data_IF_312975660093
#
_entry.id   IF_312975660093
#
_cell.length_a   1.000
_cell.length_b   1.000
_cell.length_c   1.000
_cell.angle_alpha   90.00
_cell.angle_beta   90.00
_cell.angle_gamma   90.00
#
_symmetry.space_group_name_H-M   'P 1'
#
loop_
_entity.id
_entity.type
_entity.pdbx_description
1 polymer ?
#
# COMPACT_ATOMS: atom_id res chain seq x y z
N UNK A 1 -2.83 62.81 68.04
CA UNK A 1 -3.33 62.52 69.04
C UNK A 1 -4.30 61.62 68.81
N UNK A 2 -4.30 60.93 69.61
CA UNK A 2 -5.14 59.78 69.81
C UNK A 2 -6.13 58.58 69.12
N UNK A 3 -5.79 57.71 69.26
CA UNK A 3 -6.24 56.57 70.11
C UNK A 3 -7.40 55.77 69.64
N UNK A 4 -7.60 54.32 69.83
CA UNK A 4 -7.50 53.56 70.61
C UNK A 4 -9.06 53.06 69.37
N UNK A 5 -9.39 51.43 69.74
CA UNK A 5 -9.38 50.46 69.56
C UNK A 5 -10.07 49.54 69.74
N UNK A 6 -10.00 48.52 69.41
CA UNK A 6 -11.57 47.63 69.52
C UNK A 6 -11.77 46.62 68.58
N UNK A 7 -10.75 45.70 69.18
CA UNK A 7 -10.88 44.18 69.15
C UNK A 7 -12.31 43.49 68.99
N UNK A 8 -12.88 42.54 68.15
CA UNK A 8 -13.02 41.10 68.50
C UNK A 8 -13.56 40.27 67.29
N UNK A 9 -12.54 39.52 67.26
CA UNK A 9 -12.81 37.82 67.41
C UNK A 9 -14.26 37.35 66.63
N UNK A 10 -14.05 36.35 65.82
CA UNK A 10 -14.41 35.14 65.19
C UNK A 10 -15.37 35.72 64.01
N UNK A 11 -14.88 34.69 62.95
CA UNK A 11 -14.36 33.57 62.62
C UNK A 11 -14.16 32.97 61.00
N UNK A 12 -13.76 32.09 61.23
CA UNK A 12 -13.26 31.97 59.23
C UNK A 12 -14.17 31.10 58.84
N UNK A 13 -14.67 31.30 57.55
CA UNK A 13 -14.60 30.32 56.48
C UNK A 13 -13.85 30.83 55.34
N UNK A 14 -12.34 30.44 55.24
CA UNK A 14 -11.78 30.69 53.10
C UNK A 14 -12.50 29.63 52.42
N UNK A 15 -13.20 30.13 51.45
CA UNK A 15 -13.44 29.55 50.39
C UNK A 15 -12.63 30.07 49.53
N UNK A 16 -11.32 28.65 49.37
CA UNK A 16 -10.62 29.21 48.17
C UNK A 16 -10.80 28.44 46.66
N UNK A 17 -11.55 29.16 46.15
CA UNK A 17 -12.33 28.48 45.02
C UNK A 17 -10.49 28.71 44.10
N UNK A 18 -10.11 27.26 43.64
CA UNK A 18 -9.09 27.05 43.29
C UNK A 18 -9.71 26.57 41.86
N UNK A 19 -9.72 28.12 41.05
CA UNK A 19 -9.39 28.20 39.72
C UNK A 19 -8.53 27.14 38.76
N UNK A 20 -8.58 25.67 38.72
CA UNK A 20 -8.68 24.49 37.95
C UNK A 20 -8.07 25.31 36.43
N UNK A 21 -7.47 26.05 36.23
CA UNK A 21 -6.89 26.14 34.65
C UNK A 21 -6.68 24.79 33.71
N UNK A 22 -7.99 24.00 33.65
CA UNK A 22 -7.47 23.30 32.41
C UNK A 22 -6.58 23.79 31.21
N UNK A 23 -5.33 24.28 31.33
CA UNK A 23 -4.56 24.40 30.15
C UNK A 23 -4.36 22.63 29.50
N UNK A 24 -5.46 22.45 28.67
CA UNK A 24 -5.28 21.15 27.88
C UNK A 24 -4.61 21.33 26.62
N UNK A 25 -3.36 21.01 27.09
CA UNK A 25 -2.27 21.71 25.91
C UNK A 25 -2.89 20.56 25.21
N UNK A 26 -2.98 20.95 23.68
CA UNK A 26 -2.84 20.36 22.52
C UNK A 26 -1.62 19.81 22.52
N UNK A 27 -1.34 18.66 22.32
CA UNK A 27 0.05 18.53 22.23
C UNK A 27 -0.45 18.23 20.67
N UNK A 28 -0.02 18.52 19.55
CA UNK A 28 0.46 18.14 18.29
C UNK A 28 1.83 16.98 18.70
N UNK A 29 0.73 16.20 18.85
CA UNK A 29 2.18 14.72 19.21
C UNK A 29 2.66 14.61 17.60
N UNK A 30 3.50 14.82 17.30
CA UNK A 30 4.40 14.10 16.26
C UNK A 30 5.16 12.95 17.03
N UNK A 31 3.99 12.33 16.43
CA UNK A 31 3.85 10.38 16.52
C UNK A 31 5.56 9.81 15.69
N UNK A 32 6.70 10.88 15.78
CA UNK A 32 7.66 10.03 15.92
C UNK A 32 7.93 8.59 15.83
N UNK A 33 7.09 7.96 15.12
CA UNK A 33 7.12 6.46 15.85
C UNK A 33 8.23 5.53 15.56
N UNK A 34 8.40 4.78 16.81
CA UNK A 34 9.60 3.77 16.82
C UNK A 34 8.48 2.38 16.19
N UNK A 35 8.85 1.83 14.81
CA UNK A 35 8.56 0.44 14.90
C UNK A 35 7.55 -0.10 15.74
N UNK A 36 6.28 -0.15 15.98
CA UNK A 36 5.54 -1.09 16.71
C UNK A 36 5.05 -2.10 15.98
N UNK A 37 5.79 -3.17 16.18
CA UNK A 37 5.08 -4.53 15.71
C UNK A 37 3.96 -4.87 16.34
N UNK A 38 2.98 -4.90 15.41
CA UNK A 38 1.75 -5.45 15.67
C UNK A 38 2.07 -6.99 15.92
N UNK A 39 2.24 -7.65 15.19
CA UNK A 39 2.58 -9.54 15.33
C UNK A 39 3.58 -9.41 14.28
N UNK A 40 4.40 -10.35 14.82
CA UNK A 40 5.22 -11.62 13.73
C UNK A 40 4.99 -12.70 13.36
N UNK A 41 5.09 -12.71 12.23
CA UNK A 41 4.74 -13.95 11.52
C UNK A 41 5.77 -14.59 11.17
N UNK A 42 5.75 -15.80 11.79
CA UNK A 42 7.31 -16.71 11.82
C UNK A 42 6.88 -17.60 10.59
N UNK A 43 7.67 -17.21 9.05
CA UNK A 43 7.36 -18.42 8.05
C UNK A 43 8.25 -19.63 8.18
N UNK A 44 9.56 -19.52 8.82
CA UNK A 44 10.14 -20.68 9.41
C UNK A 44 9.52 -21.95 9.98
N UNK A 45 8.34 -21.09 11.07
CA UNK A 45 7.50 -22.33 11.92
C UNK A 45 6.24 -22.51 11.19
N UNK A 46 6.43 -22.32 10.13
CA UNK A 46 5.06 -22.93 9.21
C UNK A 46 5.29 -24.12 8.78
N UNK A 47 3.95 -24.95 8.67
CA UNK A 47 3.97 -25.89 7.95
C UNK A 47 3.39 -25.50 6.00
N UNK A 48 4.58 -26.21 5.27
CA UNK A 48 4.76 -26.03 3.66
C UNK A 48 3.26 -26.48 3.44
N UNK A 49 2.93 -26.08 2.16
CA UNK A 49 1.83 -26.97 1.48
C UNK A 49 1.96 -26.06 0.46
N UNK A 50 1.52 -26.69 -0.86
CA UNK A 50 1.04 -26.44 -2.07
C UNK A 50 -0.04 -26.10 -2.27
N UNK A 51 -0.40 -25.35 -2.74
CA UNK A 51 -1.98 -24.97 -3.74
C UNK A 51 -1.95 -24.20 -5.27
N UNK A 52 -2.82 -23.96 -5.63
CA UNK A 52 -3.31 -23.29 -7.13
C UNK A 52 -4.29 -22.53 -6.91
N UNK A 53 -4.61 -21.22 -6.97
CA UNK A 53 -5.22 -20.43 -7.30
C UNK A 53 -6.86 -21.16 -7.74
N UNK A 54 -6.41 -21.82 -8.91
CA UNK A 54 -7.96 -22.52 -9.58
C UNK A 54 -8.21 -23.40 -8.47
N UNK A 55 -7.66 -24.53 -7.59
CA UNK A 55 -8.30 -25.56 -6.79
C UNK A 55 -8.97 -24.20 -5.17
N UNK A 56 -8.56 -23.63 -4.89
CA UNK A 56 -8.94 -22.39 -3.87
C UNK A 56 -9.88 -21.91 -3.99
N UNK A 57 -9.70 -21.30 -5.56
CA UNK A 57 -11.26 -20.35 -6.09
C UNK A 57 -12.46 -21.25 -5.74
N UNK A 58 -13.49 -20.54 -5.14
CA UNK A 58 -14.80 -20.75 -5.08
C UNK A 58 -15.70 -20.59 -6.25
N UNK A 59 -17.03 -21.10 -5.97
CA UNK A 59 -17.95 -20.84 -6.99
C UNK A 59 -18.08 -19.37 -7.06
N UNK A 60 -17.89 -18.87 -5.96
CA UNK A 60 -18.18 -16.87 -5.86
C UNK A 60 -16.60 -16.37 -6.94
N UNK A 61 -16.07 -16.68 -7.25
CA UNK A 61 -14.96 -15.93 -7.57
C UNK A 61 -15.62 -15.72 -9.25
N UNK A 62 -15.38 -14.18 -9.20
CA UNK A 62 -15.92 -13.84 -10.76
C UNK A 62 -14.87 -14.09 -11.88
N UNK A 63 -14.53 -14.30 -13.09
CA UNK A 63 -13.98 -14.20 -13.91
C UNK A 63 -14.65 -12.89 -14.98
N UNK A 64 -13.37 -11.82 -15.80
CA UNK A 64 -14.08 -10.91 -16.26
C UNK A 64 -13.02 -10.84 -17.21
N UNK A 65 -13.54 -11.41 -18.70
CA UNK A 65 -12.03 -11.25 -19.58
C UNK A 65 -12.64 -9.79 -20.17
N UNK A 66 -11.30 -9.55 -20.46
CA UNK A 66 -10.81 -8.19 -20.91
C UNK A 66 -10.85 -7.85 -22.26
N UNK A 67 -11.70 -7.06 -23.21
CA UNK A 67 -11.99 -6.37 -24.38
C UNK A 67 -10.81 -5.88 -24.67
N UNK A 68 -9.62 -6.28 -24.54
CA UNK A 68 -8.74 -5.34 -25.20
C UNK A 68 -8.46 -5.53 -26.63
N UNK A 69 -8.64 -6.11 -27.44
CA UNK A 69 -8.82 -6.14 -28.77
C UNK A 69 -8.22 -5.59 -29.61
N UNK A 70 -8.60 -3.66 -29.37
CA UNK A 70 -8.55 -3.11 -29.97
C UNK A 70 -7.08 -1.82 -29.77
N UNK A 71 -6.44 -1.86 -30.57
CA UNK A 71 -5.24 -1.06 -30.40
C UNK A 71 -5.59 0.36 -29.13
N UNK A 72 -6.55 0.93 -28.95
CA UNK A 72 -7.02 1.96 -27.80
C UNK A 72 -6.77 1.57 -26.68
N UNK A 73 -7.57 0.26 -26.24
CA UNK A 73 -7.42 -0.10 -25.42
C UNK A 73 -6.32 -1.69 -24.56
N UNK A 74 -5.44 -2.05 -25.81
CA UNK A 74 -4.67 -3.01 -25.61
C UNK A 74 -3.77 -2.49 -24.88
N UNK A 75 -3.77 -3.55 -23.77
CA UNK A 75 -2.18 -3.11 -23.05
C UNK A 75 -0.91 -3.95 -22.83
N UNK A 76 0.37 -4.24 -22.65
CA UNK A 76 1.21 -4.87 -22.54
C UNK A 76 1.40 -6.07 -21.47
N UNK A 77 1.13 -4.91 -20.48
CA UNK A 77 1.10 -5.63 -19.08
C UNK A 77 0.66 -4.69 -17.87
N UNK A 78 0.00 -5.38 -16.92
CA UNK A 78 -0.78 -5.17 -15.94
C UNK A 78 -0.01 -4.82 -14.77
N UNK A 79 0.91 -3.09 -14.70
CA UNK A 79 1.82 -3.05 -13.61
C UNK A 79 0.96 -2.45 -12.13
N UNK A 80 -0.24 -2.09 -12.32
CA UNK A 80 -1.28 -2.09 -11.02
C UNK A 80 -2.58 -2.30 -11.47
N UNK A 81 -3.42 -2.59 -10.92
CA UNK A 81 -4.77 -2.69 -11.10
C UNK A 81 -5.32 -1.70 -9.60
N UNK A 82 -6.44 -0.94 -10.05
CA UNK A 82 -7.72 -0.52 -8.89
C UNK A 82 -8.84 -0.67 -9.55
N UNK A 83 -9.98 -1.28 -8.11
CA UNK A 83 -11.19 -0.90 -8.30
C UNK A 83 -11.89 -0.16 -7.99
N UNK A 84 -12.88 0.55 -8.16
CA UNK A 84 -13.86 1.53 -7.73
C UNK A 84 -15.45 1.18 -8.72
N UNK A 85 -15.97 0.83 -7.78
CA UNK A 85 -17.78 0.81 -7.76
C UNK A 85 -17.38 -0.49 -9.02
N UNK A 86 -18.14 -0.07 -10.27
CA UNK A 86 -17.91 -1.40 -11.30
C UNK A 86 -17.26 -1.03 -12.47
N UNK A 87 -16.04 -0.43 -11.83
CA UNK A 87 -14.81 -0.33 -12.84
C UNK A 87 -12.85 -1.13 -12.20
N UNK A 88 -12.66 -1.06 -13.58
CA UNK A 88 -11.11 -1.27 -13.33
C UNK A 88 -10.32 -0.47 -13.83
N UNK A 89 -9.64 -0.22 -13.08
CA UNK A 89 -8.64 0.56 -13.48
C UNK A 89 -7.31 -0.04 -13.66
N UNK A 90 -6.26 -0.23 -14.84
CA UNK A 90 -5.59 -0.73 -15.12
C UNK A 90 -4.41 0.17 -15.65
N UNK A 91 -3.22 0.07 -14.71
CA UNK A 91 -1.62 0.77 -15.65
C UNK A 91 -0.78 -0.12 -16.41
N UNK A 92 -0.34 0.91 -17.45
CA UNK A 92 0.31 -0.15 -18.19
C UNK A 92 1.57 0.83 -18.07
N UNK A 93 2.70 0.10 -17.58
CA UNK A 93 4.44 1.52 -17.79
C UNK A 93 4.67 1.42 -19.09
N UNK A 94 4.70 0.50 -19.99
CA UNK A 94 5.28 -0.03 -21.14
C UNK A 94 4.41 1.21 -21.89
N UNK A 95 3.02 1.33 -22.23
CA UNK A 95 2.42 2.00 -22.73
C UNK A 95 2.39 3.43 -21.52
N UNK A 96 2.43 3.76 -20.70
CA UNK A 96 2.22 4.74 -19.59
C UNK A 96 0.59 5.06 -19.78
N UNK A 97 -0.02 4.53 -19.76
CA UNK A 97 -0.95 4.63 -19.65
C UNK A 97 -2.20 4.20 -18.52
N UNK A 98 -3.87 5.00 -18.03
CA UNK A 98 -4.61 4.00 -17.45
C UNK A 98 -5.63 3.69 -18.19
N UNK A 99 -5.79 2.28 -18.58
CA UNK A 99 -7.17 2.08 -18.90
C UNK A 99 -8.22 1.72 -18.38
N UNK A 100 -9.48 2.03 -18.33
CA UNK A 100 -10.79 1.41 -17.72
C UNK A 100 -11.57 0.81 -18.44
N UNK A 101 -11.57 -0.37 -17.59
CA UNK A 101 -12.99 -1.12 -18.20
C UNK A 101 -13.65 -1.27 -17.06
N UNK A 102 -15.40 -1.80 -17.29
CA UNK A 102 -16.39 -1.94 -16.62
C UNK A 102 -16.30 -3.48 -15.96
N UNK A 103 -16.78 -3.75 -15.04
CA UNK A 103 -16.91 -5.10 -14.36
C UNK A 103 -17.59 -6.25 -15.05
N UNK A 104 -17.98 -6.26 -16.53
CA UNK A 104 -18.15 -6.98 -17.40
C UNK A 104 -16.83 -7.17 -18.61
N UNK A 105 -15.74 -6.27 -18.29
CA UNK A 105 -14.74 -6.37 -19.03
C UNK A 105 -14.93 -5.79 -20.44
N UNK A 106 -15.75 -4.85 -20.58
CA UNK A 106 -15.83 -4.14 -21.77
C UNK A 106 -15.08 -2.91 -21.35
N UNK A 107 -14.22 -2.16 -22.75
CA UNK A 107 -13.74 -0.77 -22.58
C UNK A 107 -14.50 0.39 -22.34
N UNK A 108 -14.47 1.29 -20.92
CA UNK A 108 -14.69 2.55 -21.15
C UNK A 108 -13.80 3.63 -21.71
N UNK A 109 -12.72 3.74 -21.31
CA UNK A 109 -12.13 4.94 -21.43
C UNK A 109 -10.46 4.42 -21.09
N UNK A 110 -9.14 5.72 -21.72
CA UNK A 110 -8.26 5.91 -21.49
C UNK A 110 -7.66 6.63 -21.04
N UNK A 111 -7.23 6.85 -20.00
CA UNK A 111 -6.23 8.22 -19.69
C UNK A 111 -4.56 7.88 -20.08
N UNK A 112 -4.92 8.60 -21.68
CA UNK A 112 -3.42 8.73 -21.80
C UNK A 112 -3.28 10.48 -22.29
N UNK A 113 -2.62 10.83 -21.33
CA UNK A 113 -2.33 12.50 -21.20
C UNK A 113 -0.74 12.65 -21.38
N UNK A 114 0.03 11.85 -21.57
CA UNK A 114 1.81 11.71 -22.13
C UNK A 114 2.38 13.06 -22.78
N UNK A 115 2.45 13.93 -21.39
CA UNK A 115 3.49 15.09 -22.22
C UNK A 115 4.03 15.99 -21.25
N UNK A 116 4.70 17.28 -21.77
CA UNK A 116 5.19 18.04 -21.08
C UNK A 116 4.47 19.43 -20.35
N UNK A 117 3.32 19.27 -20.76
CA UNK A 117 2.28 20.46 -20.68
C UNK A 117 1.95 20.06 -18.87
N UNK A 118 1.02 21.40 -18.46
CA UNK A 118 0.43 21.48 -17.24
C UNK A 118 -0.12 20.54 -16.41
N UNK A 119 -1.30 19.97 -17.65
CA UNK A 119 -2.13 19.12 -17.66
C UNK A 119 -1.66 17.82 -17.75
N UNK A 120 -0.33 17.39 -17.96
CA UNK A 120 -0.27 15.91 -18.63
C UNK A 120 0.92 15.30 -17.52
N UNK A 121 1.59 13.84 -17.93
CA UNK A 121 2.41 13.24 -17.19
C UNK A 121 3.52 12.78 -17.96
N UNK A 122 4.77 12.57 -17.54
CA UNK A 122 5.60 12.37 -18.51
C UNK A 122 5.54 9.74 -18.31
N UNK A 123 5.04 9.65 -16.89
CA UNK A 123 5.07 8.38 -16.59
C UNK A 123 3.64 8.36 -15.34
N UNK A 124 3.47 7.04 -15.57
CA UNK A 124 2.59 6.78 -14.84
C UNK A 124 3.33 5.79 -13.71
N UNK A 125 3.84 6.53 -12.80
CA UNK A 125 5.02 5.84 -11.90
C UNK A 125 4.30 4.99 -9.98
N UNK A 126 2.99 5.75 -10.68
CA UNK A 126 1.87 4.79 -9.20
C UNK A 126 0.59 5.59 -9.52
N UNK A 127 -0.18 5.08 -9.25
CA UNK A 127 -1.96 5.45 -9.20
C UNK A 127 -2.79 5.05 -8.22
N UNK A 128 -3.85 6.24 -7.86
CA UNK A 128 -5.15 5.77 -6.87
C UNK A 128 -6.27 5.81 -7.21
N UNK A 129 -7.35 5.71 -7.10
CA UNK A 129 -8.48 6.09 -7.13
C UNK A 129 -9.37 6.55 -5.95
N UNK A 130 -9.75 7.96 -6.37
CA UNK A 130 -10.68 8.34 -4.95
C UNK A 130 -11.91 8.14 -5.14
N UNK A 131 -12.79 8.73 -3.64
CA UNK A 131 -14.30 8.09 -3.44
C UNK A 131 -14.81 8.88 -4.94
N UNK A 132 -14.76 9.74 -5.93
CA UNK A 132 -15.29 10.28 -6.61
C UNK A 132 -15.34 9.43 -8.09
N UNK A 133 -14.58 8.35 -8.04
CA UNK A 133 -13.91 7.99 -9.07
C UNK A 133 -12.68 8.66 -10.21
N UNK A 134 -12.31 9.50 -9.76
CA UNK A 134 -11.13 10.65 -10.01
C UNK A 134 -9.40 9.84 -9.65
N UNK A 135 -9.08 10.09 -10.67
CA UNK A 135 -7.65 8.97 -11.01
C UNK A 135 -6.03 10.43 -10.49
N UNK A 136 -5.90 9.87 -9.58
CA UNK A 136 -4.48 10.45 -8.90
C UNK A 136 -3.27 9.69 -9.33
N UNK A 137 -2.64 10.32 -10.16
CA UNK A 137 -1.18 9.97 -10.95
C UNK A 137 -0.20 10.27 -10.35
N UNK A 138 0.64 9.21 -10.12
CA UNK A 138 2.17 10.06 -9.21
C UNK A 138 3.12 9.81 -10.79
N UNK A 139 3.60 10.79 -11.02
CA UNK A 139 5.02 11.01 -12.12
C UNK A 139 6.09 11.12 -11.37
N UNK A 140 7.11 10.39 -10.87
CA UNK A 140 8.06 10.52 -10.44
C UNK A 140 9.32 11.27 -11.37
N UNK A 141 8.91 11.01 -12.60
CA UNK A 141 9.61 11.58 -13.60
C UNK A 141 9.89 13.49 -14.20
N UNK A 142 8.39 13.70 -13.55
CA UNK A 142 7.95 14.79 -13.58
C UNK A 142 8.00 16.18 -12.21
N UNK A 143 8.58 15.03 -11.34
CA UNK A 143 7.95 15.32 -9.59
C UNK A 143 6.81 15.92 -9.53
N UNK A 144 5.34 15.15 -10.10
CA UNK A 144 4.07 16.03 -9.49
C UNK A 144 3.13 14.68 -9.56
N UNK A 145 2.39 15.27 -8.52
CA UNK A 145 1.05 14.11 -8.46
C UNK A 145 0.21 15.10 -9.93
N UNK A 146 -0.63 14.40 -10.25
CA UNK A 146 -1.89 14.59 -11.09
C UNK A 146 -3.13 14.29 -10.73
N UNK A 147 -4.31 15.11 -10.88
CA UNK A 147 -5.85 14.40 -10.55
C UNK A 147 -5.76 14.86 -11.63
N UNK A 148 -6.48 13.88 -12.29
CA UNK A 148 -7.79 13.50 -13.29
C UNK A 148 -9.43 13.38 -12.03
N UNK A 149 -10.11 13.54 -13.58
CA UNK A 149 -11.56 13.55 -13.08
C UNK A 149 -12.21 11.66 -13.30
N UNK A 150 -13.05 11.46 -13.20
CA UNK A 150 -13.50 9.70 -13.60
C UNK A 150 -13.55 10.27 -15.51
N UNK A 151 -13.43 11.17 -15.58
CA UNK A 151 -13.69 11.47 -17.35
C UNK A 151 -12.38 11.59 -17.65
N UNK A 152 -11.39 11.55 -16.91
CA UNK A 152 -10.27 12.05 -17.37
C UNK A 152 -9.49 13.42 -18.20
N UNK A 153 -10.53 14.66 -17.29
CA UNK A 153 -10.58 15.68 -17.25
C UNK A 153 -9.41 16.29 -16.08
N UNK A 154 -8.41 16.80 -16.51
CA UNK A 154 -7.89 17.45 -15.59
C UNK A 154 -8.24 18.12 -14.90
N UNK A 155 -8.19 17.90 -13.56
CA UNK A 155 -8.58 18.96 -12.47
C UNK A 155 -7.57 19.74 -11.42
N UNK A 156 -6.43 19.56 -11.04
CA UNK A 156 -5.38 19.93 -10.68
C UNK A 156 -3.84 19.20 -10.80
N UNK A 157 -2.67 20.12 -10.48
CA UNK A 157 -1.58 19.06 -10.08
C UNK A 157 -0.87 19.89 -9.52
N UNK A 158 -0.16 19.29 -8.56
CA UNK A 158 0.63 19.86 -7.30
C UNK A 158 2.18 18.91 -7.47
N UNK A 159 3.50 19.85 -7.61
CA UNK A 159 4.30 19.96 -7.22
C UNK A 159 5.38 19.05 -6.15
N UNK A 160 5.95 17.90 -6.19
CA UNK A 160 6.18 17.15 -4.65
C UNK A 160 7.75 17.78 -4.43
N UNK A 161 8.09 18.62 -5.05
CA UNK A 161 9.11 19.34 -5.21
C UNK A 161 10.65 19.27 -5.04
N UNK A 162 11.15 18.72 -3.91
CA UNK A 162 12.53 17.57 -3.57
C UNK A 162 12.22 16.27 -3.09
N UNK A 163 11.32 16.03 -2.50
CA UNK A 163 10.14 15.00 -1.85
C UNK A 163 9.96 13.85 -3.23
N UNK A 164 10.46 12.89 -2.78
CA UNK A 164 10.59 11.50 -3.97
C UNK A 164 9.72 10.34 -3.14
N UNK A 165 8.32 9.52 -3.97
CA UNK A 165 7.62 9.30 -3.54
C UNK A 165 7.35 8.17 -4.61
N UNK A 166 7.48 6.59 -4.50
CA UNK A 166 7.12 5.23 -5.27
C UNK A 166 5.82 5.13 -5.10
N UNK A 167 5.07 5.85 -4.22
CA UNK A 167 3.71 4.84 -3.92
C UNK A 167 2.60 6.02 -3.54
N UNK A 168 1.47 5.75 -4.33
CA UNK A 168 0.60 6.69 -3.94
C UNK A 168 -1.32 6.24 -3.68
N UNK A 169 -1.56 6.70 -2.53
CA UNK A 169 -2.71 5.97 -1.83
C UNK A 169 -3.62 6.66 -1.71
N UNK A 170 -4.84 7.36 -1.97
CA UNK A 170 -5.89 8.51 -1.73
C UNK A 170 -6.75 7.69 -0.75
N UNK A 171 -7.49 8.15 0.81
CA UNK A 171 -7.91 7.94 1.52
C UNK A 171 -8.48 9.61 2.14
N UNK A 172 -9.91 9.52 2.04
CA UNK A 172 -10.77 10.56 2.47
C UNK A 172 -10.47 11.70 2.85
N UNK A 173 -9.94 12.05 1.17
CA UNK A 173 -9.67 13.40 0.64
C UNK A 173 -8.21 13.15 1.17
N UNK A 174 -7.45 12.93 1.62
CA UNK A 174 -5.88 12.89 2.07
C UNK A 174 -5.16 11.82 0.59
N UNK A 175 -3.80 11.92 0.79
CA UNK A 175 -2.61 11.38 0.08
C UNK A 175 -1.89 10.67 1.12
N UNK A 176 -1.76 9.15 1.53
CA UNK A 176 -1.03 8.58 1.76
C UNK A 176 0.62 8.38 0.76
N UNK A 177 1.35 9.20 0.91
CA UNK A 177 2.86 9.15 0.08
C UNK A 177 3.45 7.97 0.49
N UNK A 178 3.84 7.00 -0.39
CA UNK A 178 5.02 6.02 0.07
C UNK A 178 6.03 6.51 0.16
N UNK A 179 7.47 6.98 0.71
CA UNK A 179 8.53 7.51 0.41
C UNK A 179 10.03 6.69 -0.04
N UNK A 180 9.70 7.04 -1.34
CA UNK A 180 10.98 6.70 -2.36
C UNK A 180 12.70 6.38 -1.37
N UNK A 181 13.21 5.49 -1.20
CA UNK A 181 14.41 4.65 -0.79
C UNK A 181 15.66 5.71 -0.92
N UNK A 182 15.56 6.64 -2.02
CA UNK A 182 16.31 7.42 -2.68
C UNK A 182 15.93 9.19 -1.89
N UNK A 183 14.88 9.44 -1.66
CA UNK A 183 14.54 10.62 -1.08
C UNK A 183 15.72 10.84 -0.31
N UNK A 184 16.24 12.02 -0.40
CA UNK A 184 17.12 13.28 0.61
C UNK A 184 16.67 14.21 1.63
N UNK A 185 15.47 14.61 1.16
CA UNK A 185 14.64 15.33 2.21
C UNK A 185 14.60 14.92 3.72
N UNK A 186 14.05 15.98 4.25
CA UNK A 186 13.26 15.77 5.92
C UNK A 186 12.45 14.15 6.09
N UNK A 187 11.81 13.62 4.75
CA UNK A 187 11.16 12.60 4.61
C UNK A 187 11.64 11.47 4.46
N UNK A 188 13.24 11.39 4.51
CA UNK A 188 14.08 10.39 4.09
C UNK A 188 14.19 9.21 5.17
N UNK A 189 14.27 8.17 5.00
CA UNK A 189 14.22 6.91 6.52
C UNK A 189 12.50 6.81 6.95
N UNK A 190 11.64 7.70 6.39
CA UNK A 190 9.98 7.35 6.68
C UNK A 190 9.89 6.32 5.80
N UNK A 191 8.69 5.50 6.46
CA UNK A 191 8.05 4.37 4.75
C UNK A 191 6.93 5.27 4.42
N UNK A 192 6.17 6.09 4.99
CA UNK A 192 5.44 6.76 4.63
C UNK A 192 5.21 8.17 5.14
N UNK A 193 4.66 9.37 4.33
CA UNK A 193 3.79 10.37 4.72
C UNK A 193 2.23 10.38 4.59
N UNK A 194 1.65 11.06 5.57
CA UNK A 194 0.43 11.84 4.61
C UNK A 194 0.36 13.20 4.23
N UNK A 195 -0.36 13.50 3.90
CA UNK A 195 -0.50 14.46 3.14
C UNK A 195 -1.93 14.79 2.86
N UNK A 196 -2.22 16.64 2.95
CA UNK A 196 -3.22 16.84 2.15
C UNK A 196 -3.37 16.76 0.28
N UNK A 197 -4.39 17.20 -0.52
CA UNK A 197 -4.58 17.20 -1.72
C UNK A 197 -3.20 18.42 -2.45
N UNK A 198 -2.62 19.35 -1.76
CA UNK A 198 -1.93 20.13 -2.12
C UNK A 198 -0.54 19.80 -1.63
N UNK A 199 -0.20 18.46 -1.19
CA UNK A 199 1.13 17.86 -0.55
C UNK A 199 1.52 18.46 0.83
N UNK A 200 0.68 19.51 1.52
CA UNK A 200 1.55 20.06 2.46
C UNK A 200 1.35 18.73 3.72
N UNK A 201 2.40 18.13 3.80
CA UNK A 201 2.44 16.90 5.06
C UNK A 201 1.81 17.27 6.14
N UNK A 202 1.04 16.36 6.37
CA UNK A 202 0.46 16.37 8.17
C UNK A 202 1.01 15.62 8.87
N UNK A 203 1.62 14.49 8.56
CA UNK A 203 2.53 13.22 9.33
C UNK A 203 3.50 12.54 8.55
N UNK A 204 4.32 11.97 9.47
CA UNK A 204 5.01 10.89 8.81
C UNK A 204 5.35 9.60 9.29
N UNK A 205 5.02 8.44 9.16
CA UNK A 205 5.07 7.50 10.17
C UNK A 205 6.31 6.21 9.58
N UNK A 206 6.04 5.66 10.14
CA UNK A 206 7.25 4.34 9.89
C UNK A 206 8.92 4.62 9.67
N UNK A 207 9.39 4.85 10.89
CA UNK A 207 10.82 5.55 10.75
C UNK A 207 11.13 3.77 10.71
N UNK A 208 12.22 3.97 9.32
CA UNK A 208 13.11 2.84 9.05
C UNK A 208 14.23 2.75 9.38
N UNK A 209 14.88 1.98 9.56
CA UNK A 209 16.04 1.85 10.29
C UNK A 209 17.54 1.66 8.75
N UNK A 210 18.43 2.19 8.94
CA UNK A 210 19.33 2.61 7.77
C UNK A 210 20.02 1.28 7.23
N UNK A 211 19.09 0.62 6.78
CA UNK A 211 19.81 -0.58 5.99
C UNK A 211 18.96 -1.24 4.66
N UNK A 212 18.81 -0.02 3.81
CA UNK A 212 17.52 -0.32 2.31
C UNK A 212 19.11 0.42 1.44
N UNK A 213 19.23 0.09 0.31
CA UNK A 213 19.82 0.29 -0.68
C UNK A 213 19.33 1.20 -1.60
N UNK A 214 19.78 3.08 -1.43
CA UNK A 214 19.10 4.21 -2.37
C UNK A 214 19.04 3.75 -3.77
N UNK A 215 19.97 2.57 -4.19
CA UNK A 215 19.68 2.99 -5.52
C UNK A 215 19.04 1.64 -6.00
N UNK A 216 18.57 0.92 -5.18
CA UNK A 216 17.83 0.04 -5.66
C UNK A 216 16.35 0.36 -5.88
N UNK A 217 15.64 -0.17 -6.81
CA UNK A 217 14.04 0.43 -7.30
C UNK A 217 14.10 -1.01 -7.96
N UNK A 218 12.80 -1.17 -7.45
CA UNK A 218 11.59 -2.64 -8.20
C UNK A 218 10.51 -2.24 -8.16
N UNK A 219 10.23 -2.45 -9.41
CA UNK A 219 8.65 -2.46 -9.59
C UNK A 219 7.85 -3.00 -9.09
N UNK A 220 7.28 -2.44 -8.11
CA UNK A 220 5.78 -3.51 -7.65
C UNK A 220 4.58 -2.71 -6.86
N UNK A 221 3.74 -3.03 -6.61
CA UNK A 221 2.50 -2.46 -5.86
C UNK A 221 2.57 -2.09 -4.26
N UNK A 222 3.22 -0.90 -3.87
CA UNK A 222 3.40 -0.88 -2.89
C UNK A 222 1.99 -0.77 -1.72
N UNK A 223 1.24 -0.01 -1.62
CA UNK A 223 0.06 -0.39 -1.24
C UNK A 223 -1.25 -1.45 -1.58
N UNK A 224 -1.66 -1.93 -0.73
CA UNK A 224 -2.64 -2.67 -0.46
C UNK A 224 -4.14 -2.17 0.25
N UNK A 225 -5.05 -2.13 -0.31
CA UNK A 225 -6.37 -1.39 0.87
C UNK A 225 -6.64 -3.42 1.01
N UNK A 226 -7.51 -3.57 2.51
CA UNK A 226 -7.91 -4.56 3.04
C UNK A 226 -8.73 -3.92 4.00
N UNK A 227 -9.78 -4.01 3.91
CA UNK A 227 -11.33 -3.60 4.55
C UNK A 227 -10.87 -1.91 4.86
N UNK A 228 -10.81 -1.56 5.77
CA UNK A 228 -10.64 0.45 6.00
C UNK A 228 -8.97 0.37 6.04
N UNK A 229 -8.18 -0.82 6.47
CA UNK A 229 -7.01 -0.85 6.43
C UNK A 229 -6.10 -0.30 5.16
N UNK A 230 -5.20 0.48 5.09
CA UNK A 230 -3.98 0.73 4.03
C UNK A 230 -3.23 0.04 4.23
N UNK A 231 -2.12 -0.85 3.45
CA UNK A 231 -1.18 -1.72 4.24
C UNK A 231 0.15 -1.10 3.48
N UNK A 232 1.36 -1.17 3.65
CA UNK A 232 2.08 -0.58 2.58
C UNK A 232 3.34 -1.49 2.68
N UNK A 233 3.59 -2.47 1.66
CA UNK A 233 5.12 -3.12 1.54
C UNK A 233 5.97 -2.56 0.56
N UNK A 234 7.29 -2.07 1.01
CA UNK A 234 8.32 -1.75 0.47
C UNK A 234 9.34 -3.16 -0.36
N UNK A 235 9.46 -3.59 -1.11
CA UNK A 235 10.26 -4.81 -1.82
C UNK A 235 12.05 -4.99 -0.50
N UNK A 236 12.07 -6.11 -0.48
CA UNK A 236 13.33 -6.63 0.24
C UNK A 236 12.64 -6.04 1.65
N UNK A 237 11.68 -5.28 2.37
CA UNK A 237 11.54 -5.15 3.24
C UNK A 237 10.80 -6.06 4.08
N UNK A 238 10.83 -6.58 5.17
CA UNK A 238 10.18 -7.66 6.01
C UNK A 238 9.25 -7.54 6.46
N UNK A 239 8.78 -6.01 6.53
CA UNK A 239 7.45 -5.14 7.47
C UNK A 239 6.27 -4.49 5.87
N UNK A 240 5.17 -5.21 6.83
CA UNK A 240 4.03 -4.10 6.61
C UNK A 240 3.74 -3.36 7.54
N UNK A 241 3.32 -2.06 7.10
CA UNK A 241 3.00 -1.00 7.79
C UNK A 241 1.75 -0.62 7.34
N UNK A 242 1.15 -0.61 8.48
CA UNK A 242 -0.23 -0.52 8.06
C UNK A 242 -0.99 0.58 9.04
N UNK A 243 -2.31 1.04 8.17
CA UNK A 243 -2.35 2.54 8.46
C UNK A 243 -3.82 2.34 8.11
N UNK A 244 -5.12 3.18 8.95
CA UNK A 244 -6.07 3.28 9.08
C UNK A 244 -6.66 4.57 9.60
N UNK A 245 -6.95 5.72 8.11
CA UNK A 245 -7.13 6.92 7.88
C UNK A 245 -6.18 7.39 8.45
N UNK A 246 -6.28 8.64 9.52
CA UNK A 246 -4.81 9.03 9.49
C UNK A 246 -4.03 8.56 10.17
N UNK A 247 -4.00 7.26 10.42
CA UNK A 247 -3.12 6.60 12.04
C UNK A 247 -2.55 5.30 11.43
N UNK A 248 -1.13 5.77 11.79
CA UNK A 248 -0.43 4.47 11.72
C UNK A 248 -0.57 3.75 13.00
N UNK A 249 -0.17 2.45 12.47
CA UNK A 249 -1.10 1.68 13.48
C UNK A 249 -0.08 0.48 14.29
N UNK A 250 1.03 0.66 13.11
CA UNK A 250 2.05 -0.30 13.73
C UNK A 250 2.52 -1.45 12.34
N UNK A 251 3.58 -2.17 12.18
CA UNK A 251 3.90 -2.99 11.47
C UNK A 251 3.39 -4.46 11.69
N UNK A 252 3.44 -5.71 10.69
CA UNK A 252 3.70 -6.71 10.82
C UNK A 252 5.09 -6.68 10.32
N UNK A 253 5.73 -8.50 10.78
CA UNK A 253 6.73 -8.46 10.92
C UNK A 253 6.94 -10.31 10.44
N UNK A 254 7.52 -10.24 9.05
CA UNK A 254 7.40 -11.73 8.32
C UNK A 254 8.78 -11.91 8.66
N UNK A 255 8.90 -12.94 9.61
CA UNK A 255 10.15 -13.55 9.90
C UNK A 255 10.36 -14.60 9.12
N UNK A 256 11.54 -14.70 8.14
CA UNK A 256 12.06 -15.60 7.61
C UNK A 256 12.74 -16.29 7.60
N UNK A 257 13.40 -16.37 9.11
CA UNK A 257 14.18 -17.34 10.03
C UNK A 257 15.56 -17.09 8.99
N UNK A 258 16.27 -18.15 9.05
CA UNK A 258 18.00 -18.02 8.22
C UNK A 258 17.52 -17.99 6.96
N UNK A 259 16.20 -17.74 6.33
CA UNK A 259 16.31 -17.50 5.00
C UNK A 259 16.21 -15.66 4.82
N UNK A 260 15.76 -15.08 5.32
CA UNK A 260 16.33 -13.69 5.93
C UNK A 260 16.94 -12.85 5.10
N UNK A 261 16.95 -11.99 4.32
CA UNK A 261 18.38 -11.26 3.60
C UNK A 261 18.94 -10.46 4.57
N UNK A 262 20.10 -10.42 4.78
CA UNK A 262 21.32 -9.77 5.69
C UNK A 262 21.20 -7.94 5.60
N UNK A 263 21.54 -7.75 6.53
CA UNK A 263 21.50 -6.46 6.66
C UNK A 263 22.39 -5.29 5.28
N UNK A 264 23.93 -6.66 5.60
CA UNK A 264 24.60 -6.23 4.43
C UNK A 264 24.69 -5.86 3.01
N UNK A 265 23.30 -7.08 2.68
CA UNK A 265 22.99 -7.37 1.16
C UNK A 265 21.82 -6.08 1.29
N UNK A 266 20.59 -5.96 2.01
CA UNK A 266 19.98 -5.11 1.75
C UNK A 266 20.44 -3.36 1.55
N UNK A 267 21.65 -3.30 2.27
CA UNK A 267 22.44 -1.84 1.73
C UNK A 267 23.18 -1.93 0.87
N UNK A 268 23.20 -2.98 -0.61
CA UNK A 268 23.45 -2.66 -1.50
C UNK A 268 23.39 -4.06 -2.51
N UNK A 269 21.68 -3.87 -2.59
CA UNK A 269 21.39 -4.83 -3.17
C UNK A 269 21.87 -4.99 -5.10
N UNK A 270 21.98 -3.72 -5.42
CA UNK A 270 22.34 -3.32 -6.80
C UNK A 270 23.73 -4.33 -7.28
N UNK A 271 24.55 -4.13 -6.38
CA UNK A 271 26.02 -4.93 -6.08
C UNK A 271 25.70 -6.33 -5.80
N UNK A 272 25.06 -6.77 -5.39
CA UNK A 272 24.68 -8.41 -4.93
C UNK A 272 23.14 -8.76 -5.74
N UNK A 273 23.08 -8.44 -7.02
CA UNK A 273 21.82 -9.27 -7.33
C UNK A 273 22.02 -10.72 -7.63
N UNK A 274 22.92 -11.07 -7.85
CA UNK A 274 23.15 -12.62 -7.33
C UNK A 274 23.03 -13.28 -6.46
N UNK A 275 23.37 -12.55 -4.80
CA UNK A 275 23.11 -13.33 -4.26
C UNK A 275 22.02 -13.25 -3.04
N UNK A 276 21.17 -12.08 -3.59
CA UNK A 276 19.84 -11.75 -3.14
C UNK A 276 18.79 -13.26 -3.55
N UNK A 277 18.92 -13.91 -4.62
CA UNK A 277 18.40 -14.92 -4.84
C UNK A 277 18.41 -16.45 -4.07
N UNK A 278 19.50 -15.64 -2.99
CA UNK A 278 19.66 -17.12 -1.87
C UNK A 278 18.62 -16.87 -0.91
N UNK A 279 18.29 -15.66 -0.85
CA UNK A 279 16.85 -15.26 0.29
C UNK A 279 15.67 -15.49 0.31
N UNK A 280 14.87 -15.05 0.82
CA UNK A 280 13.18 -15.09 0.60
C UNK A 280 12.88 -13.69 1.25
N UNK A 281 11.79 -12.88 0.73
CA UNK A 281 11.73 -11.90 1.03
C UNK A 281 10.28 -11.11 0.38
N UNK A 282 9.84 -10.40 1.09
CA UNK A 282 8.23 -10.07 0.50
C UNK A 282 8.83 -9.15 -1.04
N UNK A 283 7.85 -9.26 -1.86
CA UNK A 283 7.66 -8.46 -3.37
C UNK A 283 6.58 -7.69 -3.67
N UNK A 284 5.58 -8.10 -3.78
CA UNK A 284 4.50 -7.61 -4.25
C UNK A 284 2.88 -7.50 -3.14
N UNK A 285 1.60 -7.09 -3.36
CA UNK A 285 0.68 -7.07 -2.67
C UNK A 285 0.71 -8.17 -1.42
N UNK A 286 1.55 -7.52 -0.36
CA UNK A 286 1.64 -8.14 1.26
C UNK A 286 0.41 -7.19 1.76
N UNK A 287 -0.06 -8.62 2.11
CA UNK A 287 -1.59 -7.56 3.20
C UNK A 287 -1.70 -9.25 4.21
N UNK A 288 -2.36 -8.18 4.93
CA UNK A 288 -2.76 -9.07 6.43
C UNK A 288 -4.43 -9.09 6.52
N UNK A 289 -5.42 -10.20 7.22
CA UNK A 289 -6.54 -9.78 6.63
C UNK A 289 -7.29 -11.02 8.12
N UNK A 290 -7.29 -10.46 9.09
CA UNK A 290 -7.63 -11.34 10.11
C UNK A 290 -6.60 -12.26 10.76
N UNK A 291 -6.88 -13.50 10.52
CA UNK A 291 -5.88 -14.64 10.56
C UNK A 291 -5.02 -15.16 9.45
N UNK A 292 -5.50 -14.39 8.23
CA UNK A 292 -4.91 -14.85 7.15
C UNK A 292 -3.89 -13.74 6.43
N UNK A 293 -2.53 -13.88 6.17
CA UNK A 293 -1.72 -13.12 5.51
C UNK A 293 -1.59 -13.70 4.08
N UNK A 294 -1.37 -12.80 3.41
CA UNK A 294 -0.93 -13.31 1.47
C UNK A 294 -0.18 -12.03 0.81
N UNK A 295 0.22 -12.57 -0.47
CA UNK A 295 1.11 -11.22 -0.67
C UNK A 295 1.54 -12.04 -2.23
N UNK A 296 2.63 -11.90 -2.80
CA UNK A 296 4.11 -12.44 -3.24
C UNK A 296 5.05 -12.31 -2.87
N UNK A 297 5.74 -13.55 -2.98
CA UNK A 297 7.02 -13.19 -2.12
C UNK A 297 8.41 -13.72 -3.16
N UNK A 298 9.52 -13.73 -2.83
CA UNK A 298 11.06 -14.11 -3.48
C UNK A 298 10.78 -15.30 -1.91
N UNK A 299 10.60 -16.81 -3.02
CA UNK A 299 11.41 -17.66 -1.88
C UNK A 299 12.57 -18.47 -2.74
N UNK A 300 13.80 -17.89 -2.22
CA UNK A 300 15.03 -18.75 -2.58
C UNK A 300 15.29 -18.33 -4.18
N UNK A 301 14.99 -17.04 -4.73
CA UNK A 301 14.99 -16.93 -6.19
C UNK A 301 13.99 -18.01 -6.97
N UNK A 302 12.79 -18.56 -6.15
CA UNK A 302 11.45 -18.52 -7.12
C UNK A 302 10.65 -17.63 -6.74
N UNK A 303 9.52 -16.78 -6.73
CA UNK A 303 8.47 -15.81 -7.37
C UNK A 303 7.62 -16.76 -7.03
N UNK A 304 6.95 -16.42 -5.55
CA UNK A 304 5.79 -17.32 -5.12
C UNK A 304 4.62 -16.66 -4.84
N UNK A 305 3.16 -16.62 -5.67
CA UNK A 305 2.16 -16.04 -4.09
C UNK A 305 2.21 -17.11 -3.01
N UNK A 306 2.06 -16.39 -2.21
CA UNK A 306 1.69 -17.15 -0.61
C UNK A 306 0.64 -16.79 0.31
N UNK A 307 0.17 -17.99 1.05
CA UNK A 307 -0.81 -17.31 1.40
C UNK A 307 -0.83 -18.30 2.92
N UNK A 308 -0.82 -17.43 4.39
CA UNK A 308 -0.68 -17.67 5.57
C UNK A 308 -2.11 -17.95 6.33
N UNK A 309 -2.35 -19.66 6.82
CA UNK A 309 -2.93 -19.40 7.86
C UNK A 309 -2.64 -19.52 9.09
N UNK A 310 -3.05 -18.40 9.90
CA UNK A 310 -2.15 -18.28 10.88
C UNK A 310 -2.74 -19.02 12.37
N UNK A 311 -3.91 -19.21 11.88
CA UNK A 311 -4.57 -20.52 12.90
C UNK A 311 -4.26 -21.52 12.64
N UNK A 312 -4.04 -22.24 11.42
CA UNK A 312 -3.29 -23.86 11.14
C UNK A 312 -1.99 -23.67 11.58
N UNK A 313 -1.33 -23.16 11.81
CA UNK A 313 0.26 -22.80 10.94
C UNK A 313 0.55 -23.15 10.01
N UNK A 314 0.06 -22.56 9.12
CA UNK A 314 0.26 -23.40 7.45
C UNK A 314 0.82 -22.30 6.49
N UNK A 315 1.51 -22.45 5.74
CA UNK A 315 2.10 -21.58 5.03
C UNK A 315 1.61 -22.30 3.52
N UNK A 316 0.44 -21.92 2.48
CA UNK A 316 0.46 -22.17 1.01
C UNK A 316 1.39 -21.19 0.43
N UNK A 317 1.68 -22.03 -0.79
CA UNK A 317 2.53 -21.54 -1.54
C UNK A 317 2.18 -22.25 -3.10
N UNK A 318 2.03 -21.26 -4.18
CA UNK A 318 1.74 -21.11 -5.42
C UNK A 318 3.12 -20.66 -6.37
N UNK A 319 3.93 -20.80 -7.14
CA UNK A 319 5.15 -20.79 -8.37
C UNK A 319 4.60 -19.56 -8.70
N UNK A 320 5.00 -18.59 -8.82
CA UNK A 320 4.55 -17.18 -10.27
C UNK A 320 4.18 -17.89 -11.94
N UNK A 321 5.38 -18.64 -11.93
CA UNK A 321 5.87 -18.34 -13.22
C UNK A 321 5.21 -20.63 -13.42
N UNK A 322 4.45 -20.89 -14.62
CA UNK A 322 3.21 -21.69 -14.78
C UNK A 322 2.02 -22.17 -13.93
N UNK A 323 1.84 -21.22 -12.68
CA UNK A 323 0.49 -20.97 -12.69
C UNK A 323 -0.43 -20.34 -13.69
N UNK A 324 -1.82 -20.51 -13.30
CA UNK A 324 -2.88 -19.91 -14.51
C UNK A 324 -3.28 -18.68 -14.10
N UNK A 325 -3.40 -18.43 -12.76
CA UNK A 325 -3.57 -16.83 -11.99
C UNK A 325 -2.46 -16.79 -11.28
N UNK A 326 -2.43 -15.21 -11.16
CA UNK A 326 -1.41 -14.61 -10.46
C UNK A 326 -2.27 -13.30 -9.52
N UNK A 327 -1.83 -13.19 -8.21
CA UNK A 327 -2.04 -11.70 -7.58
C UNK A 327 -1.61 -10.41 -7.83
N UNK A 328 -2.36 -9.71 -7.79
CA UNK A 328 -1.73 -8.62 -8.63
C UNK A 328 -2.24 -7.35 -7.48
N UNK A 329 -3.72 -7.55 -6.84
CA UNK A 329 -4.20 -6.30 -6.25
C UNK A 329 -5.10 -6.65 -5.22
N UNK A 330 -5.39 -6.27 -4.34
CA UNK A 330 -5.93 -6.26 -3.37
C UNK A 330 -6.68 -4.76 -3.36
N UNK A 331 -7.88 -4.88 -3.06
CA UNK A 331 -8.72 -3.65 -3.09
C UNK A 331 -10.10 -3.91 -1.60
N UNK A 332 -10.14 -2.99 -0.84
CA UNK A 332 -11.12 -3.42 -0.21
C UNK A 332 -11.08 -4.39 0.35
N UNK A 333 -11.97 -5.73 0.56
CA UNK A 333 -12.62 -7.19 0.50
C UNK A 333 -12.07 -7.95 -0.50
N UNK A 334 -11.62 -6.94 -1.86
CA UNK A 334 -11.60 -8.19 -2.91
C UNK A 334 -10.06 -8.40 -2.93
N UNK A 335 -9.74 -9.97 -3.38
CA UNK A 335 -8.41 -10.55 -4.24
C UNK A 335 -8.68 -10.47 -5.40
N UNK A 336 -7.83 -9.43 -6.04
CA UNK A 336 -7.45 -9.85 -7.80
C UNK A 336 -6.59 -10.32 -8.35
N UNK A 337 -6.70 -11.39 -9.09
CA UNK A 337 -5.59 -12.02 -9.67
C UNK A 337 -5.80 -11.78 -11.03
N UNK A 338 -4.95 -11.70 -12.18
CA UNK A 338 -4.89 -11.72 -13.71
C UNK A 338 -4.78 -13.31 -13.99
N UNK A 339 -5.33 -13.53 -14.99
CA UNK A 339 -4.16 -14.64 -16.03
C UNK A 339 -4.50 -14.41 -17.27
N UNK A 340 -4.30 -16.01 -18.21
CA UNK A 340 -5.09 -15.28 -19.58
C UNK A 340 -5.80 -16.45 -19.51
N UNK A 341 -6.70 -16.56 -20.68
CA UNK A 341 -7.61 -17.35 -21.03
C UNK A 341 -7.04 -18.39 -22.03
N UNK A 342 -6.57 -19.47 -22.15
CA UNK A 342 -5.96 -20.82 -23.00
C UNK A 342 -6.53 -20.82 -24.49
N UNK A 343 -8.15 -20.86 -24.05
CA UNK A 343 -8.62 -20.75 -25.26
C UNK A 343 -8.88 -20.11 -26.36
N UNK A 344 -9.10 -18.41 -26.08
CA UNK A 344 -8.94 -17.40 -26.39
C UNK A 344 -7.66 -16.57 -26.39
N UNK A 345 -6.52 -16.99 -25.63
CA UNK A 345 -5.39 -16.19 -25.86
C UNK A 345 -6.02 -14.45 -24.52
N UNK A 346 -7.08 -14.39 -24.45
CA UNK A 346 -7.49 -12.76 -24.13
C UNK A 346 -6.62 -13.16 -22.42
N UNK A 347 -6.51 -11.87 -22.07
CA UNK A 347 -6.02 -11.54 -20.12
C UNK A 347 -7.63 -11.57 -19.32
N UNK A 348 -7.66 -11.86 -18.64
CA UNK A 348 -8.60 -12.38 -17.61
C UNK A 348 -8.24 -11.38 -16.20
N UNK A 349 -8.99 -11.31 -15.98
CA UNK A 349 -9.27 -10.91 -14.23
C UNK A 349 -10.04 -11.76 -13.59
N UNK A 350 -9.86 -12.34 -12.50
CA UNK A 350 -10.67 -13.40 -11.50
C UNK A 350 -10.35 -12.54 -9.97
N UNK A 351 -11.64 -12.17 -9.78
CA UNK A 351 -11.90 -11.21 -8.74
C UNK A 351 -12.76 -12.35 -7.48
N UNK A 352 -12.25 -12.18 -6.44
CA UNK A 352 -12.84 -13.01 -5.12
C UNK A 352 -12.58 -12.16 -4.18
N UNK A 353 -13.51 -12.61 -2.83
CA UNK A 353 -13.24 -12.13 -1.50
C UNK A 353 -12.29 -12.63 -0.49
N UNK A 354 -11.76 -11.68 0.42
CA UNK A 354 -11.34 -12.40 1.58
C UNK A 354 -11.99 -13.59 1.95
N UNK A 355 -12.86 -13.11 2.65
CA UNK A 355 -13.74 -13.88 3.00
C UNK A 355 -13.98 -15.50 2.83
N UNK A 356 -13.95 -15.49 1.09
CA UNK A 356 -14.28 -16.41 0.51
C UNK A 356 -12.60 -17.43 0.46
N UNK A 357 -11.64 -16.90 0.29
CA UNK A 357 -10.29 -17.52 0.38
C UNK A 357 -10.07 -18.10 1.91
N UNK A 358 -11.02 -17.58 3.15
CA UNK A 358 -10.24 -17.86 4.30
C UNK A 358 -10.88 -18.88 4.34
N UNK A 359 -12.43 -18.98 3.51
CA UNK A 359 -13.84 -20.34 3.89
C UNK A 359 -13.21 -21.40 2.54
N UNK A 360 -12.43 -21.43 1.93
CA UNK A 360 -12.29 -22.43 1.06
C UNK A 360 -10.69 -22.77 1.75
N UNK A 361 -10.11 -22.33 1.76
CA UNK A 361 -8.82 -22.79 3.35
C UNK A 361 -9.17 -23.87 4.29
N UNK A 362 -10.44 -23.34 4.84
CA UNK A 362 -10.95 -24.28 5.98
C UNK A 362 -11.49 -25.47 5.37
N UNK A 363 -11.79 -26.15 4.57
CA UNK A 363 -12.26 -27.22 3.97
C UNK A 363 -11.28 -28.18 3.54
#
# INVERSE_FOLDING_TARGET
>A
MKELSGMNKWGAMRFLTSLCLCMTALSCGNQSGEKSVIKTIKLNELHEETFSWETLLGQDAKVIALQDTSKEYAFTEISKLACWKDRIYISDWKTRRIIIFGQDGQPVSVLNRRGRGSEEYLQVSDFDVDDEGGIWVLDGQKDVIVHYSSEGKFLSQSKTGECQYSYISFDAGQLLLGVALWDKTENSGYAAVLADTSLNVLARYGKKPDVYDPEFEFPNVGFSKVGKSIMLNTPIDDYVSVFEGKKYKGDYFFDFGGKRVPDEIRKSVESNQDNIEKYSFLVNCSAVAGNVAFGTMMDCGTPVDFIVDMKKKEIYKQPVEGGKYHLISISGDKVILSGMDEDSEQDIIVVTSVDSLQSNLDK
#
